data_IF_374340143225
#
_entry.id   IF_374340143225
#
_cell.length_a   1.000
_cell.length_b   1.000
_cell.length_c   1.000
_cell.angle_alpha   90.00
_cell.angle_beta   90.00
_cell.angle_gamma   90.00
#
_symmetry.space_group_name_H-M   'P 1'
#
loop_
_entity.id
_entity.type
_entity.pdbx_description
1 polymer ?
#
# COMPACT_ATOMS: atom_id res chain seq x y z
N UNK A 1 8.11 4.25 -3.51
CA UNK A 1 8.02 3.75 -1.40
C UNK A 1 7.40 2.25 -1.61
N UNK A 2 7.81 1.20 -1.06
CA UNK A 2 6.91 -0.08 -1.34
C UNK A 2 6.61 -0.45 0.32
N UNK A 3 5.49 -0.95 0.86
CA UNK A 3 5.67 -1.08 2.08
C UNK A 3 4.86 -2.45 2.27
N UNK A 4 4.99 -3.74 3.27
CA UNK A 4 4.36 -4.50 3.51
C UNK A 4 3.62 -4.49 4.64
N UNK A 5 2.75 -4.94 4.89
CA UNK A 5 1.18 -5.06 6.06
C UNK A 5 1.55 -6.97 5.99
N UNK A 6 2.04 -7.05 6.86
CA UNK A 6 2.47 -8.33 7.37
C UNK A 6 1.60 -8.99 7.74
N UNK A 7 1.70 -10.45 8.71
CA UNK A 7 0.57 -11.08 9.57
C UNK A 7 -0.67 -10.36 10.40
N UNK A 8 0.34 -9.13 10.82
CA UNK A 8 0.09 -8.82 12.40
C UNK A 8 -1.15 -7.86 12.47
N UNK A 9 -2.05 -8.03 13.27
CA UNK A 9 -3.15 -7.02 13.65
C UNK A 9 -3.40 -5.47 14.24
N UNK A 10 -2.82 -5.32 12.63
CA UNK A 10 -3.20 -3.78 12.92
C UNK A 10 -4.14 -3.51 13.15
N UNK A 11 -6.02 -3.06 13.34
CA UNK A 11 -7.28 -3.05 13.36
C UNK A 11 -7.23 -1.95 13.89
N UNK A 12 -7.85 -1.26 13.06
CA UNK A 12 -8.88 0.59 13.17
C UNK A 12 -7.77 1.76 13.37
N UNK A 13 -7.77 2.55 14.52
CA UNK A 13 -7.08 3.93 14.45
C UNK A 13 -6.11 3.87 14.90
N UNK A 14 -5.17 3.12 15.16
CA UNK A 14 -3.91 2.73 15.25
C UNK A 14 -2.96 2.92 13.52
N UNK A 15 -3.77 1.83 12.63
CA UNK A 15 -3.42 1.89 11.63
C UNK A 15 -3.74 3.00 10.31
N UNK A 16 -4.79 3.68 10.79
CA UNK A 16 -4.76 5.18 10.43
C UNK A 16 -4.01 6.18 10.66
N UNK A 17 -3.45 6.38 12.04
CA UNK A 17 -2.19 7.16 12.39
C UNK A 17 -1.70 6.68 11.45
N UNK A 18 -0.92 4.66 11.76
CA UNK A 18 0.69 5.25 11.52
C UNK A 18 0.64 4.76 9.56
N UNK A 19 -0.55 4.89 9.25
CA UNK A 19 -0.47 5.38 7.54
C UNK A 19 -0.42 6.66 7.24
N UNK A 20 -0.89 7.72 8.17
CA UNK A 20 -0.85 9.00 7.78
C UNK A 20 0.68 9.56 8.26
N UNK A 21 1.15 9.08 9.53
CA UNK A 21 2.39 9.66 9.60
C UNK A 21 3.63 8.92 8.48
N UNK A 22 2.96 7.60 8.26
CA UNK A 22 4.14 7.46 7.23
C UNK A 22 4.13 7.90 5.61
N UNK A 23 2.66 8.59 5.42
CA UNK A 23 2.43 8.98 4.25
C UNK A 23 3.01 10.07 4.10
N UNK A 24 2.95 11.46 5.25
CA UNK A 24 3.94 12.52 5.62
C UNK A 24 5.05 12.09 6.02
N UNK A 25 5.91 11.02 6.20
CA UNK A 25 6.92 10.88 5.74
C UNK A 25 7.61 10.86 4.18
N UNK A 26 6.57 9.80 3.65
CA UNK A 26 6.91 9.74 2.42
C UNK A 26 6.95 10.78 1.48
N UNK A 27 5.92 11.96 1.94
CA UNK A 27 5.92 13.01 1.36
C UNK A 27 7.02 13.95 1.62
N UNK A 28 7.39 14.40 2.74
CA UNK A 28 8.43 15.47 3.46
C UNK A 28 9.21 14.64 3.02
N UNK A 29 9.69 13.90 3.61
CA UNK A 29 11.25 13.23 3.81
C UNK A 29 11.21 12.59 2.58
N UNK A 30 10.99 11.91 1.68
CA UNK A 30 11.50 10.99 0.50
C UNK A 30 11.37 11.79 -0.85
N UNK A 31 10.12 12.61 -0.56
CA UNK A 31 9.63 13.00 -2.11
C UNK A 31 9.01 11.96 -2.82
N UNK A 32 8.25 11.09 -1.83
CA UNK A 32 7.45 10.09 -2.79
C UNK A 32 6.41 10.81 -3.91
N UNK A 33 6.68 10.40 -4.97
CA UNK A 33 5.13 11.07 -6.00
C UNK A 33 4.35 9.39 -5.78
N UNK A 34 4.81 8.08 -5.42
CA UNK A 34 3.61 7.40 -5.05
C UNK A 34 4.11 6.15 -4.11
N UNK A 35 3.25 6.03 -3.18
CA UNK A 35 3.40 4.84 -1.96
C UNK A 35 2.86 3.68 -2.71
N UNK A 36 3.03 1.90 -2.87
CA UNK A 36 2.78 1.20 -2.74
C UNK A 36 2.70 0.23 -1.38
N UNK A 37 1.29 -0.10 -1.27
CA UNK A 37 1.10 -0.61 0.38
C UNK A 37 0.71 -2.19 -0.29
N UNK A 38 1.49 -3.35 -0.03
CA UNK A 38 1.55 -4.63 -0.28
C UNK A 38 0.73 -5.14 0.82
N UNK A 39 -0.46 -5.73 0.83
CA UNK A 39 -1.35 -6.62 2.45
C UNK A 39 -1.01 -8.04 2.04
N UNK A 40 -0.61 -8.88 2.88
CA UNK A 40 -0.62 -10.05 2.96
C UNK A 40 -2.00 -10.91 2.41
N UNK A 41 -1.80 -11.56 1.60
CA UNK A 41 -2.83 -12.29 1.52
C UNK A 41 -3.10 -13.49 2.11
N UNK A 42 -2.15 -13.55 3.49
CA UNK A 42 -2.53 -14.75 4.17
C UNK A 42 -3.17 -14.13 5.50
N UNK A 43 -3.59 -12.57 5.36
CA UNK A 43 -4.20 -11.75 6.09
C UNK A 43 -5.49 -11.92 6.49
N UNK A 44 -6.48 -12.17 7.53
CA UNK A 44 -7.32 -12.82 7.94
C UNK A 44 -8.64 -11.32 7.44
N UNK A 45 -8.17 -10.73 7.31
CA UNK A 45 -8.64 -9.04 7.59
C UNK A 45 -8.71 -8.24 6.04
N UNK A 46 -7.63 -9.03 5.22
CA UNK A 46 -6.96 -8.64 3.93
C UNK A 46 -8.64 -7.58 3.11
N UNK A 47 -10.19 -8.37 3.31
CA UNK A 47 -10.92 -7.82 2.63
C UNK A 47 -11.68 -6.95 2.57
N UNK A 48 -11.22 -6.63 4.46
CA UNK A 48 -11.59 -5.20 4.88
C UNK A 48 -10.66 -3.91 4.59
N UNK A 49 -9.18 -4.44 4.86
CA UNK A 49 -8.46 -3.50 4.21
C UNK A 49 -8.73 -2.95 2.72
N UNK A 50 -8.77 -3.68 2.24
CA UNK A 50 -8.71 -3.33 0.65
C UNK A 50 -10.35 -2.95 0.34
N UNK A 51 -11.06 -3.21 1.21
CA UNK A 51 -12.70 -2.28 1.39
C UNK A 51 -12.46 -0.58 2.01
N UNK A 52 -11.41 -0.85 2.73
CA UNK A 52 -11.34 1.04 3.52
C UNK A 52 -10.38 1.45 3.04
N UNK A 53 -9.04 0.84 2.58
CA UNK A 53 -7.93 1.71 2.06
C UNK A 53 -8.33 2.65 0.73
N UNK A 54 -9.50 2.19 -0.26
CA UNK A 54 -9.85 3.34 -1.35
C UNK A 54 -10.68 4.49 -0.27
N UNK A 55 -10.89 4.74 0.44
CA UNK A 55 -11.44 5.74 1.24
C UNK A 55 -10.79 6.67 1.80
N UNK A 56 -9.34 6.06 1.74
CA UNK A 56 -8.10 6.69 2.15
C UNK A 56 -7.35 7.22 0.74
N UNK A 57 -7.97 6.81 -0.33
CA UNK A 57 -7.27 7.30 -1.39
C UNK A 57 -6.08 6.46 -2.31
N UNK A 58 -6.56 5.13 -1.68
CA UNK A 58 -5.60 4.35 -2.15
C UNK A 58 -6.32 3.47 -3.24
N UNK A 59 -6.23 3.17 -4.44
CA UNK A 59 -6.21 2.49 -5.81
C UNK A 59 -5.35 1.26 -5.50
N UNK A 60 -6.31 0.54 -6.34
CA UNK A 60 -5.71 -1.40 -7.09
C UNK A 60 -4.57 -1.00 -7.62
N UNK A 61 -3.75 -1.68 -7.33
CA UNK A 61 -2.54 -1.33 -8.74
C UNK A 61 -2.65 -2.86 -9.07
N UNK A 62 -2.74 -2.47 -10.30
CA UNK A 62 -2.71 -4.26 -11.41
C UNK A 62 -1.31 -3.97 -12.09
N UNK A 63 -0.14 -5.02 -11.77
CA UNK A 63 0.83 -4.56 -12.49
C UNK A 63 0.68 -5.08 -13.80
N UNK A 64 0.48 -3.70 -15.02
CA UNK A 64 0.40 -4.44 -16.22
C UNK A 64 1.29 -5.11 -16.95
N UNK A 65 1.17 -6.34 -17.02
CA UNK A 65 1.85 -6.85 -18.40
C UNK A 65 2.65 -6.59 -18.66
N UNK A 66 4.06 -6.05 -18.83
CA UNK A 66 4.96 -5.67 -19.90
C UNK A 66 5.47 -3.62 -19.82
N UNK A 67 5.38 -3.42 -18.58
CA UNK A 67 5.76 -2.24 -18.07
C UNK A 67 6.93 -2.26 -17.58
N UNK A 68 8.35 -1.78 -18.27
CA UNK A 68 10.02 -2.27 -17.62
C UNK A 68 9.69 -1.04 -16.52
N UNK A 69 9.01 -1.20 -15.28
CA UNK A 69 9.34 -0.35 -14.63
C UNK A 69 9.53 -1.20 -12.68
N UNK A 70 10.51 -1.04 -12.00
CA UNK A 70 11.10 -2.06 -11.37
C UNK A 70 9.75 -2.28 -10.46
N UNK A 71 8.61 -1.98 -10.15
CA UNK A 71 7.43 -2.07 -9.68
C UNK A 71 6.32 -3.47 -10.16
N UNK A 72 6.86 -3.63 -11.29
CA UNK A 72 6.41 -5.32 -12.08
C UNK A 72 7.07 -6.07 -11.81
N UNK A 73 7.75 -6.20 -11.38
CA UNK A 73 8.81 -7.29 -10.72
C UNK A 73 8.74 -7.44 -9.44
N UNK A 74 7.17 -7.07 -8.62
CA UNK A 74 6.92 -7.22 -7.05
C UNK A 74 6.44 -8.97 -7.29
N UNK A 75 6.63 -9.38 -6.55
CA UNK A 75 6.15 -10.72 -6.29
C UNK A 75 4.51 -11.35 -5.95
N UNK A 76 4.16 -11.14 -7.13
CA UNK A 76 2.97 -10.75 -6.54
C UNK A 76 1.95 -12.53 -5.80
N UNK A 77 2.57 -13.10 -5.33
CA UNK A 77 2.41 -14.55 -5.07
C UNK A 77 2.07 -14.27 -3.27
N UNK A 78 2.48 -13.44 -2.90
CA UNK A 78 2.62 -13.50 -1.48
C UNK A 78 1.56 -12.13 -0.96
N UNK A 79 1.98 -11.06 -1.81
CA UNK A 79 1.05 -9.56 -1.89
C UNK A 79 0.17 -9.23 -2.59
N UNK A 80 -0.98 -8.62 -2.73
CA UNK A 80 -2.07 -8.11 -2.96
C UNK A 80 -1.82 -6.51 -2.67
N UNK A 81 -1.22 -6.11 -3.89
CA UNK A 81 -0.67 -4.17 -3.94
C UNK A 81 -1.92 -2.79 -4.39
N UNK A 82 -1.68 -2.01 -3.87
CA UNK A 82 -2.53 -0.88 -3.93
C UNK A 82 -1.71 0.58 -4.05
N UNK A 83 -1.99 1.25 -4.41
CA UNK A 83 -0.85 2.40 -5.07
C UNK A 83 -1.76 3.66 -3.95
N UNK A 84 -1.00 4.58 -3.73
CA UNK A 84 -1.46 5.92 -3.10
C UNK A 84 -0.35 6.95 -4.17
N UNK A 85 -1.43 7.74 -4.89
CA UNK A 85 -0.82 9.15 -5.58
C UNK A 85 -1.05 10.07 -4.44
N UNK A 86 0.83 10.62 -4.12
CA UNK A 86 0.87 11.76 -3.35
C UNK A 86 1.07 12.70 -4.33
N UNK A 87 0.15 13.77 -3.92
CA UNK A 87 -0.52 14.97 -4.79
C UNK A 87 0.59 16.01 -4.55
N UNK A 88 1.34 16.63 -5.04
CA UNK A 88 2.16 17.83 -4.92
C UNK A 88 1.19 19.11 -4.44
#
# INVERSE_FOLDING_TARGET
MVLHLGETELIGESLKRELTDMLEFAEEELECRRVLLGISRRRQDKDTLMRTLPFLGFACYEPRSGCADHLTCLDTDGFAYMAYAISD
#
